data_IF_198853944450
#
_entry.id   IF_198853944450
#
_cell.length_a   1.000
_cell.length_b   1.000
_cell.length_c   1.000
_cell.angle_alpha   90.00
_cell.angle_beta   90.00
_cell.angle_gamma   90.00
#
_symmetry.space_group_name_H-M   'P 1'
#
loop_
_entity.id
_entity.type
_entity.pdbx_description
1 polymer ?
#
# COMPACT_ATOMS: atom_id res chain seq x y z
N UNK A 1 -8.38 12.35 13.68
CA UNK A 1 -9.61 13.30 13.29
C UNK A 1 -8.80 14.49 13.92
N UNK A 2 -8.27 14.55 15.44
CA UNK A 2 -7.82 15.80 15.82
C UNK A 2 -7.06 17.04 15.11
N UNK A 3 -5.88 16.19 14.16
CA UNK A 3 -4.96 16.69 13.71
C UNK A 3 -5.20 17.04 11.86
N UNK A 4 -6.76 16.89 11.62
CA UNK A 4 -7.27 17.41 9.90
C UNK A 4 -7.52 18.79 10.08
N UNK A 5 -7.71 20.03 9.69
CA UNK A 5 -8.02 21.25 10.30
C UNK A 5 -9.33 20.92 8.95
N UNK A 6 -9.59 20.53 7.90
CA UNK A 6 -10.76 20.33 7.57
C UNK A 6 -12.22 19.47 7.19
N UNK A 7 -11.16 18.00 8.30
CA UNK A 7 -12.28 16.80 8.85
C UNK A 7 -12.62 16.55 7.21
N UNK A 8 -13.60 16.39 7.20
CA UNK A 8 -14.43 15.93 5.96
C UNK A 8 -14.68 16.52 4.75
N UNK A 9 -14.63 17.79 4.99
CA UNK A 9 -14.92 18.65 3.53
C UNK A 9 -13.47 18.82 3.09
N UNK A 10 -12.59 17.96 3.36
CA UNK A 10 -10.97 18.08 2.56
C UNK A 10 -10.63 16.57 2.84
N UNK A 11 -11.56 15.31 2.79
CA UNK A 11 -11.22 14.30 3.21
C UNK A 11 -9.78 13.42 4.15
N UNK A 12 -9.60 14.35 5.36
CA UNK A 12 -8.70 14.22 6.16
C UNK A 12 -7.05 14.17 5.78
N UNK A 13 -6.69 15.11 4.76
CA UNK A 13 -5.82 15.41 4.33
C UNK A 13 -5.03 16.15 5.56
N UNK A 14 -3.27 15.96 5.38
CA UNK A 14 -2.72 16.11 6.43
C UNK A 14 -1.82 17.19 5.88
N UNK A 15 -2.21 18.08 6.19
CA UNK A 15 -1.28 19.77 5.33
C UNK A 15 -0.20 19.24 6.23
N UNK A 16 -0.19 19.34 7.46
CA UNK A 16 1.26 19.23 8.35
C UNK A 16 1.61 18.29 8.68
N UNK A 17 3.10 17.82 9.15
CA UNK A 17 3.17 16.59 10.10
C UNK A 17 3.57 17.20 11.30
N UNK A 18 3.12 16.97 12.56
CA UNK A 18 3.41 17.87 13.91
C UNK A 18 3.57 16.63 14.55
N UNK A 19 3.95 15.20 14.29
CA UNK A 19 4.42 14.02 14.91
C UNK A 19 5.68 13.45 14.23
N UNK A 20 6.74 13.15 15.25
CA UNK A 20 7.70 11.96 14.64
C UNK A 20 7.37 10.87 13.65
N UNK A 21 7.66 10.47 12.44
CA UNK A 21 7.55 9.19 12.22
C UNK A 21 8.64 8.12 11.62
N UNK A 22 8.91 7.36 12.13
CA UNK A 22 9.94 6.37 12.24
C UNK A 22 9.90 5.54 10.78
N UNK A 23 9.18 5.51 10.03
CA UNK A 23 9.38 5.06 8.68
C UNK A 23 10.11 6.03 7.85
N UNK A 24 9.35 7.16 7.92
CA UNK A 24 10.02 8.64 7.14
C UNK A 24 11.78 8.57 7.22
N UNK A 25 12.14 8.67 8.65
CA UNK A 25 13.25 8.52 9.01
C UNK A 25 14.37 7.60 8.50
N UNK A 26 13.68 6.59 8.44
CA UNK A 26 14.08 5.33 7.50
C UNK A 26 14.48 5.36 6.29
N UNK A 27 13.77 5.98 5.74
CA UNK A 27 13.61 6.10 4.03
C UNK A 27 14.56 7.54 3.84
N UNK A 28 14.69 8.30 4.60
CA UNK A 28 15.67 9.73 4.44
C UNK A 28 16.84 9.35 5.13
N UNK A 29 17.40 8.25 5.86
CA UNK A 29 18.91 7.55 5.95
C UNK A 29 18.95 6.62 4.95
N UNK A 30 18.23 5.60 4.62
CA UNK A 30 18.48 5.03 3.35
C UNK A 30 18.51 5.83 2.02
N UNK A 31 18.22 7.21 1.96
CA UNK A 31 18.22 7.63 0.99
C UNK A 31 19.97 8.45 0.98
N UNK A 32 20.44 8.83 2.06
CA UNK A 32 21.70 8.96 1.92
C UNK A 32 22.76 8.36 1.25
N UNK A 33 22.63 6.66 0.99
CA UNK A 33 23.28 5.75 0.71
C UNK A 33 22.27 5.62 -0.49
N UNK A 34 22.57 6.64 -1.83
CA UNK A 34 22.20 6.36 -2.95
C UNK A 34 22.88 4.99 -3.91
N UNK A 35 22.10 3.86 -4.26
CA UNK A 35 20.50 3.85 -4.61
C UNK A 35 19.71 2.82 -3.42
N UNK A 36 20.09 2.86 -2.74
CA UNK A 36 19.68 1.60 -1.29
C UNK A 36 18.41 1.77 -1.19
N UNK A 37 17.68 3.01 -0.99
CA UNK A 37 16.30 3.57 -0.88
C UNK A 37 15.42 2.99 -1.88
N UNK A 38 16.00 3.39 -3.47
CA UNK A 38 14.97 2.92 -4.74
C UNK A 38 15.29 1.26 -4.49
N UNK A 39 16.12 0.37 -4.27
CA UNK A 39 16.35 -1.01 -3.83
C UNK A 39 15.23 -1.24 -2.59
N UNK A 40 15.24 -0.82 -1.82
CA UNK A 40 14.21 -0.94 -0.59
C UNK A 40 12.96 -0.92 -1.00
N UNK A 41 12.52 0.54 -2.12
CA UNK A 41 10.87 0.56 -2.01
C UNK A 41 10.70 -0.14 -2.93
N UNK A 42 11.74 -1.10 -4.16
CA UNK A 42 11.37 -1.75 -5.12
C UNK A 42 11.04 -2.74 -4.45
N UNK A 43 11.34 -3.30 -3.22
CA UNK A 43 11.26 -4.88 -2.56
C UNK A 43 10.36 -4.34 -1.78
N UNK A 44 9.76 -3.55 -0.98
CA UNK A 44 8.50 -3.20 -0.54
C UNK A 44 7.21 -3.42 -1.29
N UNK A 45 7.55 -2.58 -2.64
CA UNK A 45 6.30 -2.73 -3.52
C UNK A 45 6.24 -4.11 -4.10
N UNK A 46 7.02 -4.77 -4.72
CA UNK A 46 7.10 -6.53 -5.56
C UNK A 46 6.75 -7.29 -4.40
N UNK A 47 7.05 -6.66 -3.13
CA UNK A 47 6.17 -7.70 -1.78
C UNK A 47 5.04 -7.31 -2.11
N UNK A 48 4.57 -6.47 -2.15
CA UNK A 48 3.02 -6.23 -1.80
C UNK A 48 2.22 -6.69 -3.20
N UNK A 49 2.87 -6.42 -4.29
CA UNK A 49 2.31 -7.08 -5.24
C UNK A 49 2.23 -8.32 -5.76
N UNK A 50 3.21 -9.09 -4.79
CA UNK A 50 3.11 -10.32 -4.40
C UNK A 50 2.50 -11.04 -3.73
N UNK A 51 2.32 -10.33 -2.51
CA UNK A 51 0.90 -10.82 -1.71
C UNK A 51 -0.29 -10.63 -2.00
N UNK A 52 -0.57 -9.93 -2.36
CA UNK A 52 -1.52 -9.36 -3.48
C UNK A 52 -2.25 -10.42 -4.27
N UNK A 53 -1.65 -10.90 -5.12
CA UNK A 53 -1.34 -11.58 -6.01
C UNK A 53 -1.61 -12.80 -5.36
N UNK A 54 -0.83 -13.30 -4.63
CA UNK A 54 -1.08 -14.94 -3.80
C UNK A 54 -2.35 -14.31 -3.30
N UNK A 55 -2.71 -13.43 -2.44
CA UNK A 55 -4.17 -13.23 -2.13
C UNK A 55 -4.90 -13.28 -3.05
N UNK A 56 -5.46 -12.70 -3.89
CA UNK A 56 -6.58 -12.94 -5.30
C UNK A 56 -6.52 -14.33 -5.38
N UNK A 57 -5.48 -15.31 -5.63
CA UNK A 57 -5.29 -16.53 -6.37
C UNK A 57 -5.94 -17.45 -4.85
N UNK A 58 -5.01 -16.88 -3.64
CA UNK A 58 -5.49 -17.90 -2.38
C UNK A 58 -6.84 -17.60 -1.77
N UNK A 59 -8.03 -16.31 -2.15
CA UNK A 59 -8.96 -16.08 -1.66
C UNK A 59 -10.21 -16.75 -2.59
N UNK A 60 -9.99 -17.22 -3.63
CA UNK A 60 -10.41 -18.43 -4.43
C UNK A 60 -11.61 -17.77 -4.77
N UNK A 61 -11.81 -16.29 -5.44
CA UNK A 61 -12.96 -14.97 -5.41
C UNK A 61 -14.24 -15.70 -4.91
N UNK A 62 -14.20 -15.91 -3.85
CA UNK A 62 -15.95 -16.42 -2.99
C UNK A 62 -16.39 -14.86 -2.37
N UNK A 63 -16.51 -13.92 -3.31
CA UNK A 63 -17.40 -12.84 -2.98
C UNK A 63 -18.27 -12.84 -2.29
N UNK A 64 -18.46 -12.89 -1.38
CA UNK A 64 -20.10 -12.76 -0.37
C UNK A 64 -21.06 -14.51 -0.88
N UNK A 65 -20.02 -15.20 -0.46
CA UNK A 65 -20.74 -16.15 -0.89
C UNK A 65 -20.72 -17.07 -2.33
N UNK A 66 -20.37 -16.10 -3.31
CA UNK A 66 -20.52 -16.12 -4.97
C UNK A 66 -19.19 -16.55 -5.35
N UNK A 67 -18.88 -17.57 -6.13
CA UNK A 67 -17.70 -18.16 -7.23
C UNK A 67 -17.71 -16.99 -8.21
N UNK A 68 -17.23 -16.38 -8.19
CA UNK A 68 -16.99 -15.32 -9.38
C UNK A 68 -16.64 -15.67 -10.80
N UNK A 69 -14.88 -16.10 -10.74
CA UNK A 69 -13.99 -16.91 -11.55
C UNK A 69 -13.22 -17.65 -11.04
N UNK A 70 -12.61 -18.98 -11.20
CA UNK A 70 -11.52 -19.99 -11.36
C UNK A 70 -10.35 -19.39 -11.77
N UNK A 71 -9.32 -18.49 -10.68
CA UNK A 71 -8.35 -18.49 -11.93
C UNK A 71 -7.57 -19.73 -11.79
N UNK A 72 -7.10 -20.25 -12.82
CA UNK A 72 -7.01 -21.37 -13.21
C UNK A 72 -5.76 -21.58 -14.71
N UNK A 73 -3.95 -21.86 -14.09
CA UNK A 73 -3.03 -21.15 -14.92
C UNK A 73 -3.60 -22.29 -16.20
N UNK A 74 -3.33 -21.34 -17.23
CA UNK A 74 -3.09 -21.83 -18.40
C UNK A 74 -4.75 -21.81 -19.24
N UNK A 75 -6.00 -21.39 -17.77
CA UNK A 75 -7.12 -21.53 -18.95
C UNK A 75 -8.14 -20.89 -17.83
N UNK A 76 -7.42 -19.14 -18.05
CA UNK A 76 -8.05 -18.15 -17.62
C UNK A 76 -8.87 -17.25 -18.35
N UNK A 77 -10.18 -16.71 -18.79
CA UNK A 77 -10.71 -16.26 -19.78
C UNK A 77 -10.32 -15.00 -19.61
N UNK A 78 -10.06 -14.27 -20.95
CA UNK A 78 -9.33 -12.89 -21.14
C UNK A 78 -10.33 -11.96 -20.46
N UNK A 79 -11.41 -12.00 -20.13
CA UNK A 79 -12.16 -11.15 -19.17
C UNK A 79 -11.94 -11.39 -17.82
N UNK A 80 -11.39 -12.17 -17.52
CA UNK A 80 -10.69 -12.04 -15.55
C UNK A 80 -9.35 -11.53 -16.04
N UNK A 81 -8.36 -11.91 -16.95
CA UNK A 81 -7.55 -11.08 -17.09
C UNK A 81 -7.38 -9.75 -17.09
N UNK A 82 -8.18 -9.28 -17.47
CA UNK A 82 -8.42 -7.97 -18.08
C UNK A 82 -8.78 -7.22 -16.70
N UNK A 83 -10.03 -7.84 -15.73
CA UNK A 83 -10.44 -7.36 -14.61
C UNK A 83 -9.32 -7.53 -13.29
N UNK A 84 -8.44 -8.56 -13.26
CA UNK A 84 -7.23 -8.60 -12.60
C UNK A 84 -6.24 -7.55 -12.83
N UNK A 85 -5.92 -7.16 -13.84
CA UNK A 85 -5.28 -6.05 -14.45
C UNK A 85 -5.49 -4.86 -14.18
N UNK A 86 -6.53 -4.75 -14.37
CA UNK A 86 -7.70 -3.32 -13.53
C UNK A 86 -7.39 -3.01 -12.01
N UNK A 87 -7.52 -4.07 -11.41
CA UNK A 87 -6.82 -4.32 -9.55
C UNK A 87 -5.92 -4.08 -9.40
N UNK A 88 -5.11 -4.39 -10.57
CA UNK A 88 -3.86 -4.48 -9.52
C UNK A 88 -2.93 -2.99 -10.17
N UNK A 89 -3.92 -2.16 -11.07
CA UNK A 89 -3.76 -0.89 -11.66
C UNK A 89 -4.12 -0.05 -10.35
N UNK A 90 -5.66 -0.43 -9.91
CA UNK A 90 -6.13 0.63 -8.87
C UNK A 90 -5.28 0.05 -7.61
N UNK A 91 -4.34 -1.37 -7.61
CA UNK A 91 -3.62 -1.33 -6.38
C UNK A 91 -1.98 -0.68 -6.03
N UNK A 92 -1.88 -0.51 -7.60
CA UNK A 92 -0.31 0.35 -7.63
C UNK A 92 -0.86 1.90 -7.37
N UNK A 93 -2.30 2.03 -7.77
CA UNK A 93 -2.52 3.67 -7.49
C UNK A 93 -2.55 3.95 -6.26
N UNK A 94 -3.10 2.72 -4.87
CA UNK A 94 -3.57 2.80 -4.04
C UNK A 94 -2.12 2.92 -3.18
N UNK A 95 -0.86 1.87 -3.53
CA UNK A 95 0.23 2.13 -2.95
C UNK A 95 0.85 3.45 -3.07
N UNK A 96 0.82 4.24 -4.35
CA UNK A 96 1.09 5.87 -3.86
C UNK A 96 0.84 6.57 -3.19
N UNK A 97 -0.67 6.54 -2.99
CA UNK A 97 -1.10 7.25 -2.02
C UNK A 97 -0.85 7.10 -0.61
N UNK A 98 -0.84 5.57 -0.29
CA UNK A 98 0.14 4.51 1.08
C UNK A 98 1.20 5.25 1.08
N UNK A 99 2.21 5.41 0.00
CA UNK A 99 3.64 6.27 0.40
C UNK A 99 3.52 7.61 0.67
N UNK A 100 3.03 8.47 0.19
CA UNK A 100 2.50 9.75 0.73
C UNK A 100 1.93 9.64 2.40
N UNK A 101 1.30 9.06 2.94
CA UNK A 101 1.01 8.48 3.86
C UNK A 101 1.79 7.95 5.06
N UNK A 102 2.94 7.34 4.66
CA UNK A 102 4.05 6.38 5.20
C UNK A 102 5.43 6.99 5.89
N UNK A 103 5.49 7.95 4.53
CA UNK A 103 6.49 8.72 4.44
C UNK A 103 6.63 9.96 3.73
N UNK A 104 5.96 11.42 4.21
CA UNK A 104 5.18 12.14 3.70
C UNK A 104 6.77 13.27 2.92
N UNK A 105 7.82 13.09 3.91
CA UNK A 105 8.86 14.41 3.98
C UNK A 105 9.93 13.57 2.53
N UNK A 106 9.74 12.26 2.77
CA UNK A 106 10.79 11.11 1.57
C UNK A 106 9.85 11.45 0.43
N UNK A 107 8.85 11.31 0.09
CA UNK A 107 7.88 11.06 -1.13
C UNK A 107 7.52 12.62 -1.82
N UNK A 108 7.77 13.85 -0.84
CA UNK A 108 7.45 14.88 -1.54
C UNK A 108 8.75 15.77 -1.74
N UNK A 109 10.12 15.70 -0.84
CA UNK A 109 11.47 16.53 -0.79
C UNK A 109 12.22 15.58 -1.07
N UNK A 110 11.88 14.22 -0.92
CA UNK A 110 13.50 13.52 -1.40
C UNK A 110 14.46 13.54 -0.05
N UNK A 111 15.66 13.63 -1.12
CA UNK A 111 16.53 14.01 0.07
C UNK A 111 17.55 15.38 -0.10
N UNK A 112 16.65 16.52 -0.74
CA UNK A 112 16.92 17.66 -0.70
C UNK A 112 17.31 18.29 0.59
N UNK A 113 17.72 19.20 0.70
CA UNK A 113 18.67 19.83 1.88
C UNK A 113 18.73 21.37 1.20
N UNK A 114 18.56 22.37 2.33
CA UNK A 114 18.29 23.92 2.12
C UNK A 114 19.21 24.45 3.06
N UNK A 115 20.27 25.52 2.71
CA UNK A 115 21.17 26.28 3.36
C UNK A 115 20.62 27.14 4.71
N UNK A 116 20.34 26.74 5.84
CA UNK A 116 20.20 27.56 6.99
C UNK A 116 20.79 28.80 7.16
N UNK A 117 19.74 30.09 7.09
CA UNK A 117 19.68 31.41 7.32
C UNK A 117 20.95 31.57 8.30
N UNK A 118 21.25 31.10 9.29
CA UNK A 118 21.85 31.50 10.30
C UNK A 118 23.06 29.74 10.81
N UNK A 119 24.26 29.92 10.47
CA UNK A 119 25.62 29.07 10.48
C UNK A 119 25.59 28.51 9.21
N UNK A 120 26.29 27.48 8.64
CA UNK A 120 27.03 26.76 7.73
C UNK A 120 26.49 25.28 8.35
N UNK A 121 25.24 25.47 8.54
CA UNK A 121 24.39 23.87 8.46
C UNK A 121 23.36 23.95 7.03
N UNK A 122 23.14 22.81 6.60
CA UNK A 122 22.38 22.35 6.00
C UNK A 122 20.84 21.56 6.76
N UNK A 123 19.80 22.61 6.45
CA UNK A 123 18.35 21.68 7.00
C UNK A 123 17.81 20.66 5.56
N UNK A 124 16.97 20.05 6.53
CA UNK A 124 16.69 19.06 5.16
C UNK A 124 15.17 19.99 5.29
N UNK A 125 14.54 19.55 3.66
CA UNK A 125 13.26 20.04 3.38
C UNK A 125 12.02 19.09 4.10
N UNK A 126 10.86 19.86 4.86
CA UNK A 126 9.91 19.38 5.50
C UNK A 126 8.60 19.91 5.12
N UNK A 127 7.31 19.12 5.51
CA UNK A 127 6.72 19.96 5.73
C UNK A 127 6.01 20.96 6.03
N UNK A 128 6.57 20.70 7.36
CA UNK A 128 6.30 21.46 8.70
C UNK A 128 7.27 22.69 8.36
N UNK A 129 7.84 23.07 7.19
CA UNK A 129 8.92 24.32 7.00
C UNK A 129 9.07 25.05 5.87
N UNK A 130 7.94 24.65 4.84
CA UNK A 130 7.83 25.11 3.26
C UNK A 130 8.07 26.52 3.36
N UNK A 131 9.37 27.26 3.45
CA UNK A 131 9.35 28.55 2.86
C UNK A 131 10.08 28.35 1.71
N UNK A 132 8.92 28.20 0.62
CA UNK A 132 9.45 29.29 -0.50
C UNK A 132 10.32 28.35 -1.62
N UNK A 133 11.54 27.52 -1.24
CA UNK A 133 13.00 27.42 -1.33
C UNK A 133 12.71 25.48 -1.66
N UNK A 134 11.84 24.81 -1.15
CA UNK A 134 11.69 23.65 -1.96
C UNK A 134 10.94 23.05 -2.59
N UNK A 135 11.36 22.11 -3.89
CA UNK A 135 10.61 21.96 -5.02
C UNK A 135 9.83 20.31 -4.63
N UNK A 136 8.44 20.83 -4.43
CA UNK A 136 7.80 19.19 -4.06
C UNK A 136 7.91 18.49 -5.62
N UNK A 137 7.56 16.98 -4.95
CA UNK A 137 7.46 15.98 -5.86
C UNK A 137 6.06 16.42 -6.71
N UNK A 138 6.46 15.56 -7.94
CA UNK A 138 5.47 15.85 -9.13
C UNK A 138 4.31 14.65 -8.38
N UNK A 139 4.59 13.35 -7.85
CA UNK A 139 3.47 12.44 -7.36
C UNK A 139 2.86 13.23 -6.27
N UNK A 140 3.63 14.06 -4.99
CA UNK A 140 3.10 14.45 -4.27
C UNK A 140 2.23 15.50 -4.54
N UNK A 141 2.15 16.75 -5.66
CA UNK A 141 1.55 17.75 -6.17
C UNK A 141 0.34 17.24 -6.76
N UNK A 142 0.07 16.33 -7.65
CA UNK A 142 -0.34 15.27 -8.00
C UNK A 142 -1.81 14.94 -7.32
N UNK A 143 -1.16 14.31 -6.07
CA UNK A 143 -2.59 13.30 -5.54
C UNK A 143 -2.54 14.46 -4.12
N UNK A 144 -2.09 15.26 -4.13
CA UNK A 144 -2.50 16.78 -2.83
C UNK A 144 -3.78 17.76 -4.02
N UNK A 145 -3.46 17.74 -5.24
CA UNK A 145 -4.36 18.27 -5.97
C UNK A 145 -5.58 16.96 -6.28
N UNK A 146 -5.74 15.92 -6.39
CA UNK A 146 -6.64 14.85 -6.57
C UNK A 146 -7.31 14.81 -5.21
N UNK A 147 -6.62 14.96 -3.90
CA UNK A 147 -7.43 14.65 -2.65
C UNK A 147 -8.17 16.27 -2.74
N UNK A 148 -7.75 16.99 -3.08
CA UNK A 148 -8.36 18.16 -2.55
C UNK A 148 -9.51 18.90 -3.17
N UNK A 149 -9.35 18.41 -4.88
CA UNK A 149 -10.61 18.36 -6.43
C UNK A 149 -11.74 17.01 -6.02
N UNK A 150 -11.35 16.05 -4.92
CA UNK A 150 -12.58 14.87 -5.31
C UNK A 150 -12.44 14.30 -4.06
N UNK A 151 -13.01 15.50 -2.63
CA UNK A 151 -13.22 14.90 -1.25
C UNK A 151 -13.40 13.46 -0.87
N UNK A 152 -13.96 12.87 -1.58
CA UNK A 152 -14.91 11.54 -1.94
C UNK A 152 -14.31 10.35 -2.03
N UNK A 153 -13.36 10.92 -3.10
CA UNK A 153 -11.79 9.73 -3.16
C UNK A 153 -10.93 9.17 -1.63
N UNK A 154 -10.46 10.79 -0.74
CA UNK A 154 -9.59 10.56 -0.07
C UNK A 154 -10.62 9.94 1.58
N UNK A 155 -12.05 10.10 1.45
CA UNK A 155 -12.80 9.81 2.94
C UNK A 155 -12.79 8.47 2.54
N UNK A 156 -13.41 8.29 1.16
CA UNK A 156 -13.05 6.51 0.72
C UNK A 156 -12.00 5.75 1.29
N UNK A 157 -10.85 6.21 0.77
CA UNK A 157 -9.32 5.95 1.31
C UNK A 157 -9.04 5.63 2.36
N UNK A 158 -9.73 6.75 3.30
CA UNK A 158 -9.62 7.15 5.02
C UNK A 158 -10.52 5.92 5.77
N UNK A 159 -11.49 5.76 5.01
CA UNK A 159 -12.31 4.42 5.45
C UNK A 159 -12.17 3.19 4.95
N UNK A 160 -11.52 3.00 4.01
CA UNK A 160 -11.13 1.48 3.80
C UNK A 160 -9.69 1.20 4.74
N UNK A 161 -9.37 2.02 4.84
CA UNK A 161 -7.64 1.44 5.97
C UNK A 161 -8.21 1.29 7.25
N UNK A 162 -9.56 1.87 7.63
CA UNK A 162 -9.82 1.82 9.16
C UNK A 162 -10.81 0.18 8.88
N UNK A 163 -11.79 0.09 8.07
CA UNK A 163 -12.41 -1.53 7.69
C UNK A 163 -11.12 -2.81 7.41
N UNK A 164 -10.26 -2.12 6.86
CA UNK A 164 -8.88 -3.15 6.76
C UNK A 164 -8.23 -3.74 8.05
N UNK A 165 -8.27 -2.26 9.04
CA UNK A 165 -7.39 -2.84 10.05
C UNK A 165 -9.04 -3.58 11.34
N UNK A 166 -10.13 -3.20 11.22
CA UNK A 166 -10.60 -3.60 11.69
C UNK A 166 -10.90 -5.42 11.15
N UNK A 167 -11.18 -5.52 10.52
CA UNK A 167 -11.06 -6.97 9.64
C UNK A 167 -9.79 -7.65 9.90
N UNK A 168 -8.71 -7.12 10.13
CA UNK A 168 -7.19 -7.82 10.21
C UNK A 168 -7.48 -8.16 11.89
N UNK A 169 -7.97 -7.16 12.51
CA UNK A 169 -7.99 -7.56 14.48
C UNK A 169 -9.46 -8.49 14.67
N UNK A 170 -10.10 -8.32 13.85
CA UNK A 170 -11.13 -9.66 13.90
C UNK A 170 -10.87 -11.15 13.56
N UNK A 171 -9.81 -11.53 12.32
CA UNK A 171 -9.30 -12.00 12.19
C UNK A 171 -7.97 -13.08 12.84
N UNK A 172 -7.32 -11.42 13.26
CA UNK A 172 -6.28 -12.28 14.34
C UNK A 172 -6.55 -11.96 15.88
N UNK A 173 -7.72 -11.77 16.26
CA UNK A 173 -8.64 -12.51 17.86
C UNK A 173 -8.89 -13.72 17.09
N UNK A 174 -9.91 -13.91 16.10
CA UNK A 174 -10.62 -15.13 15.75
C UNK A 174 -9.11 -16.23 15.53
N UNK A 175 -7.96 -15.75 15.31
CA UNK A 175 -6.87 -16.79 15.11
C UNK A 175 -6.26 -16.84 16.42
N UNK A 176 -6.15 -15.80 17.60
CA UNK A 176 -5.50 -16.64 18.61
C UNK A 176 -6.88 -16.62 19.65
N UNK A 177 -7.93 -17.03 19.48
CA UNK A 177 -8.81 -17.59 20.37
C UNK A 177 -8.88 -18.73 19.97
N UNK A 178 -9.47 -19.18 18.36
CA UNK A 178 -9.62 -20.23 17.72
C UNK A 178 -8.35 -20.55 16.92
N UNK A 179 -7.73 -21.41 17.45
CA UNK A 179 -6.34 -21.76 16.62
C UNK A 179 -6.50 -22.85 16.04
N UNK A 180 -6.85 -22.57 14.51
CA UNK A 180 -7.56 -22.81 13.42
C UNK A 180 -6.33 -23.54 12.41
N UNK A 181 -6.15 -25.01 12.64
CA UNK A 181 -5.16 -25.47 10.97
C UNK A 181 -5.45 -24.86 9.89
N UNK A 182 -4.52 -24.37 9.21
CA UNK A 182 -4.82 -23.42 8.11
C UNK A 182 -5.03 -24.28 7.04
N UNK A 183 -6.19 -24.31 6.25
CA UNK A 183 -7.16 -25.22 5.27
C UNK A 183 -6.06 -24.80 4.03
N UNK A 184 -5.24 -23.83 3.81
CA UNK A 184 -4.67 -23.91 2.62
C UNK A 184 -3.78 -24.60 2.22
N UNK A 185 -2.81 -25.36 3.48
CA UNK A 185 -2.03 -26.36 3.37
C UNK A 185 -3.10 -27.74 2.99
N UNK A 186 -3.94 -27.95 3.52
CA UNK A 186 -4.33 -29.18 2.87
C UNK A 186 -5.18 -29.25 2.10
N UNK A 187 -5.27 -28.18 1.24
CA UNK A 187 -6.25 -28.25 -0.26
C UNK A 187 -4.91 -27.96 -1.72
N UNK A 188 -3.23 -27.56 -1.13
CA UNK A 188 -2.18 -27.51 -2.10
C UNK A 188 -1.70 -29.08 -1.81
N UNK A 189 -2.63 -29.94 -0.67
CA UNK A 189 -1.24 -31.03 -0.44
C UNK A 189 -2.65 -32.26 -1.32
N UNK A 190 -3.77 -31.85 -1.36
CA UNK A 190 -4.65 -32.45 -2.06
C UNK A 190 -4.83 -31.92 -3.96
N UNK A 191 -4.31 -31.19 -4.11
CA UNK A 191 -3.99 -31.09 -5.69
C UNK A 191 -2.78 -32.01 -6.28
N UNK A 192 -2.18 -31.82 -4.78
CA UNK A 192 -0.77 -32.75 -5.42
C UNK A 192 -1.25 -33.71 -5.40
N UNK A 193 -1.96 -34.53 -4.83
CA UNK A 193 -2.23 -36.14 -4.83
C UNK A 193 -3.31 -36.70 -5.95
N UNK A 194 -4.12 -35.78 -6.37
CA UNK A 194 -4.85 -36.15 -7.10
C UNK A 194 -4.26 -36.16 -9.07
N UNK A 195 -3.14 -35.15 -8.71
CA UNK A 195 -2.67 -35.05 -10.27
C UNK A 195 -1.23 -36.56 -10.01
N UNK A 196 -0.81 -36.65 -8.84
CA UNK A 196 -0.08 -37.72 -8.91
C UNK A 196 -0.71 -39.22 -9.07
N UNK A 197 -2.14 -39.31 -8.60
CA UNK A 197 -3.20 -40.84 -8.66
C UNK A 197 -3.33 -40.79 -10.71
N UNK A 198 -3.98 -39.53 -11.17
CA UNK A 198 -3.76 -39.92 -12.78
C UNK A 198 -2.73 -40.06 -13.48
N UNK A 199 -1.46 -39.71 -13.08
CA UNK A 199 -0.07 -40.13 -13.63
C UNK A 199 -0.11 -41.78 -13.25
N UNK A 200 -0.12 -42.08 -12.47
CA UNK A 200 -0.06 -43.42 -11.93
C UNK A 200 -0.84 -44.48 -12.80
N UNK A 201 -2.27 -44.31 -13.43
CA UNK A 201 -2.89 -44.51 -14.31
C UNK A 201 -2.96 -44.77 -16.04
N UNK A 202 -1.50 -43.73 -16.25
CA UNK A 202 -1.22 -44.17 -17.54
C UNK A 202 0.64 -45.05 -17.56
#
# INVERSE_FOLDING_TARGET
LLHSPCGWSCGYTLQERRIYNPADEVYLRLSRIFPVDFVFLSVVVLYIFAATLFGIVALDIRLLCISVYTLRARKSAPQALLVMCNAMAYILLALCVALLTIAPDYTAFGSQTRPSGGASGSERCSLAQSEQKCQVSVIAKFFTRIALAMPIFSIAYFLANWAFIAVFMLVFTRGLFFQRRQPFLDTATDCDEEELGLLAFS
#
